data_IF_186124154527
#
_entry.id   IF_186124154527
#
_cell.length_a   1.000
_cell.length_b   1.000
_cell.length_c   1.000
_cell.angle_alpha   90.00
_cell.angle_beta   90.00
_cell.angle_gamma   90.00
#
_symmetry.space_group_name_H-M   'P 1'
#
loop_
_entity.id
_entity.type
_entity.pdbx_description
1 polymer ?
#
# COMPACT_ATOMS: atom_id res chain seq x y z
N UNK A 1 7.18 -29.48 -32.83
CA UNK A 1 6.19 -29.15 -31.82
C UNK A 1 5.53 -30.19 -31.13
N UNK A 2 5.31 -30.30 -29.79
CA UNK A 2 3.97 -30.99 -29.36
C UNK A 2 3.01 -30.14 -29.32
N UNK A 3 1.93 -30.69 -30.54
CA UNK A 3 0.27 -29.42 -30.87
C UNK A 3 -0.20 -29.91 -29.39
N UNK A 4 -0.73 -28.25 -28.83
CA UNK A 4 -1.48 -28.10 -27.90
C UNK A 4 -2.78 -27.88 -27.60
N UNK A 5 -3.24 -28.85 -27.03
CA UNK A 5 -4.59 -28.97 -27.50
C UNK A 5 -5.37 -27.95 -27.47
N UNK A 6 -6.74 -27.85 -28.31
CA UNK A 6 -7.20 -26.98 -28.67
C UNK A 6 -8.22 -26.22 -27.64
N UNK A 7 -8.73 -27.20 -26.49
CA UNK A 7 -9.29 -26.91 -25.37
C UNK A 7 -8.48 -25.96 -24.31
N UNK A 8 -6.98 -26.13 -24.74
CA UNK A 8 -6.01 -25.48 -23.79
C UNK A 8 -6.06 -23.78 -24.20
N UNK A 9 -5.55 -23.89 -25.95
CA UNK A 9 -5.51 -22.43 -26.40
C UNK A 9 -6.89 -22.07 -26.31
N UNK A 10 -8.36 -22.65 -26.28
CA UNK A 10 -9.50 -21.86 -26.16
C UNK A 10 -9.55 -21.54 -24.76
N UNK A 11 -9.04 -21.84 -23.72
CA UNK A 11 -8.84 -21.39 -22.03
C UNK A 11 -8.14 -20.33 -21.91
N UNK A 12 -6.76 -20.57 -22.71
CA UNK A 12 -5.78 -19.37 -22.13
C UNK A 12 -6.14 -17.96 -22.93
N UNK A 13 -6.83 -18.21 -24.31
CA UNK A 13 -7.17 -17.00 -24.87
C UNK A 13 -8.40 -16.47 -24.11
N UNK A 14 -9.00 -16.86 -23.11
CA UNK A 14 -9.85 -16.15 -21.89
C UNK A 14 -9.11 -16.03 -20.43
N UNK A 15 -7.89 -15.92 -20.44
CA UNK A 15 -7.42 -15.32 -19.47
C UNK A 15 -6.21 -14.18 -19.83
N UNK A 16 -5.99 -13.33 -18.87
CA UNK A 16 -5.19 -11.73 -19.18
C UNK A 16 -4.18 -12.19 -19.85
N UNK A 17 -3.32 -11.00 -20.85
CA UNK A 17 -2.32 -11.65 -21.65
C UNK A 17 -1.20 -11.98 -20.39
N UNK A 18 -1.19 -11.09 -19.32
CA UNK A 18 -0.16 -10.97 -18.35
C UNK A 18 -0.08 -12.22 -17.36
N UNK A 19 -1.66 -13.10 -17.31
CA UNK A 19 -1.88 -14.27 -16.70
C UNK A 19 -1.08 -15.10 -17.58
N UNK A 20 -1.21 -15.28 -18.95
CA UNK A 20 -0.79 -15.83 -19.99
C UNK A 20 0.80 -15.84 -20.21
N UNK A 21 1.32 -14.96 -20.19
CA UNK A 21 2.95 -14.93 -20.02
C UNK A 21 3.55 -15.21 -18.98
N UNK A 22 2.57 -15.23 -17.52
CA UNK A 22 3.49 -15.59 -16.26
C UNK A 22 3.27 -17.16 -15.97
N UNK A 23 2.03 -17.90 -16.50
CA UNK A 23 1.53 -19.36 -16.85
C UNK A 23 2.66 -19.48 -17.96
N UNK A 24 3.12 -19.58 -18.95
CA UNK A 24 4.01 -20.40 -19.82
C UNK A 24 5.00 -20.41 -19.64
N UNK A 25 6.12 -19.09 -18.79
CA UNK A 25 6.83 -19.08 -18.69
C UNK A 25 7.30 -20.24 -17.88
N UNK A 26 8.84 -20.77 -18.16
CA UNK A 26 9.12 -21.63 -17.14
C UNK A 26 9.61 -21.57 -15.69
N UNK A 27 9.16 -22.40 -14.72
CA UNK A 27 9.53 -22.12 -13.31
C UNK A 27 11.60 -21.97 -12.82
N UNK A 28 11.45 -20.55 -12.53
CA UNK A 28 12.91 -20.39 -12.32
C UNK A 28 13.12 -20.14 -10.58
N UNK A 29 14.10 -19.41 -10.16
CA UNK A 29 14.27 -18.46 -8.53
C UNK A 29 13.51 -17.28 -8.58
N UNK A 30 13.42 -16.97 -9.49
CA UNK A 30 11.90 -15.61 -9.10
C UNK A 30 10.70 -16.35 -9.01
N UNK A 31 10.57 -15.29 -7.53
CA UNK A 31 9.30 -16.15 -7.20
C UNK A 31 7.95 -15.69 -7.54
N UNK A 32 8.01 -14.73 -8.74
CA UNK A 32 6.49 -14.75 -9.72
C UNK A 32 7.10 -15.92 -10.68
N UNK A 33 7.74 -16.03 -11.11
CA UNK A 33 8.00 -17.68 -11.54
C UNK A 33 7.24 -19.14 -11.35
N UNK A 34 7.41 -18.73 -9.91
CA UNK A 34 7.42 -20.42 -9.27
C UNK A 34 6.21 -21.14 -9.25
N UNK A 35 5.71 -22.52 -8.98
CA UNK A 35 4.66 -22.88 -8.92
C UNK A 35 3.50 -22.65 -8.13
N UNK A 36 4.09 -22.55 -6.60
CA UNK A 36 2.97 -21.96 -5.55
C UNK A 36 2.34 -20.57 -5.86
N UNK A 37 3.43 -19.15 -6.79
CA UNK A 37 2.61 -18.05 -7.20
C UNK A 37 1.74 -18.35 -8.45
N UNK A 38 2.28 -18.98 -9.47
CA UNK A 38 1.30 -19.59 -10.25
C UNK A 38 -0.38 -20.07 -9.89
N UNK A 39 -0.02 -21.05 -8.90
CA UNK A 39 -1.18 -21.66 -8.44
C UNK A 39 -1.94 -20.04 -7.77
N UNK A 40 -1.51 -19.79 -7.00
CA UNK A 40 -2.41 -18.06 -6.26
C UNK A 40 -3.02 -17.40 -7.16
N UNK A 41 -2.03 -16.88 -8.19
CA UNK A 41 -2.22 -16.11 -9.05
C UNK A 41 -3.46 -16.23 -9.90
N UNK A 42 -3.80 -18.12 -10.27
CA UNK A 42 -4.83 -18.49 -11.18
C UNK A 42 -6.19 -18.48 -10.36
N UNK A 43 -5.49 -19.16 -8.78
CA UNK A 43 -6.93 -18.80 -8.02
C UNK A 43 -7.78 -17.61 -7.43
N UNK A 44 -6.70 -16.42 -7.57
CA UNK A 44 -7.48 -15.59 -7.11
C UNK A 44 -7.86 -14.14 -8.28
N UNK A 45 -7.69 -15.37 -9.64
CA UNK A 45 -7.99 -14.58 -11.09
C UNK A 45 -9.99 -15.32 -11.21
N UNK A 46 -9.50 -16.92 -10.65
CA UNK A 46 -11.19 -17.45 -10.48
C UNK A 46 -12.02 -17.08 -9.62
N UNK A 47 -11.27 -16.23 -8.67
CA UNK A 47 -12.26 -15.92 -7.59
C UNK A 47 -13.21 -14.27 -8.04
N UNK A 48 -12.35 -14.13 -9.08
CA UNK A 48 -13.50 -12.84 -10.02
C UNK A 48 -13.75 -13.57 -11.08
N UNK A 49 -13.79 -14.46 -11.65
CA UNK A 49 -14.43 -15.02 -12.68
C UNK A 49 -14.47 -16.49 -12.54
N UNK A 50 -15.48 -16.55 -11.89
CA UNK A 50 -16.11 -18.30 -11.67
C UNK A 50 -16.66 -18.85 -12.53
N UNK A 51 -17.49 -18.55 -13.08
CA UNK A 51 -17.75 -19.08 -14.53
C UNK A 51 -16.50 -20.26 -15.26
N UNK A 52 -15.28 -19.75 -14.99
CA UNK A 52 -14.12 -19.79 -15.38
C UNK A 52 -13.40 -21.35 -14.92
N UNK A 53 -13.80 -21.37 -13.52
CA UNK A 53 -13.81 -22.40 -12.44
C UNK A 53 -13.57 -23.70 -13.05
N UNK A 54 -14.09 -24.05 -13.75
CA UNK A 54 -14.65 -25.75 -14.29
C UNK A 54 -12.76 -26.09 -15.55
N UNK A 55 -13.07 -24.83 -16.36
CA UNK A 55 -12.37 -24.99 -17.40
C UNK A 55 -11.04 -24.82 -17.24
N UNK A 56 -10.28 -24.09 -16.43
CA UNK A 56 -9.04 -24.20 -15.77
C UNK A 56 -8.48 -25.02 -14.99
N UNK A 57 -9.80 -25.72 -14.27
CA UNK A 57 -9.43 -26.69 -13.35
C UNK A 57 -9.17 -26.43 -11.92
N UNK A 58 -9.40 -25.19 -11.47
CA UNK A 58 -9.13 -24.89 -9.97
C UNK A 58 -10.02 -23.79 -9.34
N UNK A 59 -9.54 -23.93 -8.67
CA UNK A 59 -10.81 -22.77 -7.70
C UNK A 59 -11.01 -22.67 -5.82
N UNK A 60 -11.17 -21.81 -4.89
CA UNK A 60 -11.20 -21.86 -3.78
C UNK A 60 -12.61 -22.77 -3.44
N UNK A 61 -12.77 -23.26 -2.16
CA UNK A 61 -13.57 -23.97 -1.16
C UNK A 61 -14.19 -23.34 -0.08
N UNK A 62 -12.41 -22.22 0.82
CA UNK A 62 -12.99 -21.78 1.83
C UNK A 62 -11.75 -20.64 1.83
N UNK A 63 -11.49 -19.66 2.81
CA UNK A 63 -10.28 -19.12 2.61
C UNK A 63 -8.96 -20.13 2.49
N UNK A 64 -9.09 -21.17 3.30
CA UNK A 64 -7.75 -22.03 3.24
C UNK A 64 -7.58 -23.02 2.45
N UNK A 65 -8.87 -23.52 2.01
CA UNK A 65 -9.19 -24.84 0.72
C UNK A 65 -9.09 -24.29 -0.11
N UNK A 66 -8.61 -24.78 -1.25
CA UNK A 66 -8.80 -24.77 -2.64
C UNK A 66 -8.57 -26.31 -3.15
N UNK A 67 -9.62 -26.69 -4.50
CA UNK A 67 -9.59 -27.64 -5.30
C UNK A 67 -9.31 -27.52 -6.46
N UNK A 68 -8.45 -28.76 -6.96
CA UNK A 68 -7.50 -28.86 -8.65
C UNK A 68 -8.21 -30.01 -8.99
N UNK A 69 -8.71 -29.95 -10.71
CA UNK A 69 -8.90 -30.83 -10.91
C UNK A 69 -7.84 -30.61 -11.99
N UNK A 70 -6.67 -31.66 -11.84
CA UNK A 70 -5.32 -31.98 -11.76
C UNK A 70 -4.99 -32.20 -13.59
N UNK A 71 -6.24 -32.81 -14.24
CA UNK A 71 -5.08 -32.76 -15.52
C UNK A 71 -5.52 -31.54 -16.40
N UNK A 72 -6.63 -30.97 -16.31
CA UNK A 72 -7.09 -29.53 -17.21
C UNK A 72 -5.86 -28.78 -16.37
N UNK A 73 -5.49 -28.62 -14.92
CA UNK A 73 -4.57 -27.59 -14.42
C UNK A 73 -3.00 -28.13 -14.96
N UNK A 74 -2.80 -29.51 -15.45
CA UNK A 74 -1.55 -29.97 -16.09
C UNK A 74 -1.48 -29.45 -17.22
N UNK A 75 -2.54 -29.78 -18.63
CA UNK A 75 -2.58 -29.16 -19.74
C UNK A 75 -2.19 -27.66 -19.61
N UNK A 76 -2.91 -27.04 -19.19
CA UNK A 76 -2.92 -25.56 -18.65
C UNK A 76 -1.51 -25.10 -18.52
N UNK A 77 -1.12 -25.75 -17.51
CA UNK A 77 0.53 -25.09 -17.05
C UNK A 77 1.42 -25.62 -17.81
N UNK A 78 1.48 -26.42 -18.85
CA UNK A 78 1.96 -27.15 -20.08
C UNK A 78 3.38 -27.87 -19.05
N UNK A 79 2.77 -28.93 -18.09
CA UNK A 79 3.95 -29.94 -17.41
C UNK A 79 3.45 -31.12 -17.37
N UNK A 80 4.17 -31.61 -16.74
CA UNK A 80 3.87 -33.35 -16.73
C UNK A 80 3.13 -33.84 -15.36
N UNK A 81 1.97 -34.45 -15.12
CA UNK A 81 1.04 -35.24 -14.00
C UNK A 81 2.11 -35.58 -13.08
N UNK A 82 3.45 -35.91 -13.20
CA UNK A 82 3.99 -36.67 -12.39
C UNK A 82 4.54 -35.23 -11.67
N UNK A 83 4.83 -34.44 -12.19
CA UNK A 83 5.86 -32.72 -12.14
C UNK A 83 4.27 -32.08 -11.01
N UNK A 84 3.46 -32.06 -11.03
CA UNK A 84 2.22 -31.38 -10.85
C UNK A 84 2.50 -32.09 -9.16
N UNK A 85 2.14 -33.70 -9.00
CA UNK A 85 2.40 -34.39 -7.87
C UNK A 85 3.65 -33.83 -7.12
N UNK A 86 4.52 -34.18 -7.30
CA UNK A 86 5.72 -33.87 -6.83
C UNK A 86 5.72 -32.50 -6.48
N UNK A 87 4.95 -31.47 -7.18
CA UNK A 87 5.31 -30.24 -6.83
C UNK A 87 4.33 -29.79 -5.32
N UNK A 88 3.34 -30.67 -5.79
CA UNK A 88 2.37 -30.02 -4.39
C UNK A 88 2.77 -30.88 -3.33
N UNK A 89 3.60 -32.00 -3.69
CA UNK A 89 4.16 -33.03 -2.09
C UNK A 89 4.95 -31.69 -1.43
N UNK A 90 6.23 -31.68 -2.07
CA UNK A 90 7.51 -31.09 -2.28
C UNK A 90 7.23 -29.49 -1.60
N UNK A 91 6.27 -28.65 -2.18
CA UNK A 91 5.91 -27.51 -1.42
C UNK A 91 4.99 -27.39 -0.55
N UNK A 92 5.24 -28.94 -0.05
CA UNK A 92 3.62 -28.78 1.59
C UNK A 92 2.40 -28.43 1.46
N UNK A 93 1.76 -28.76 0.02
CA UNK A 93 0.72 -28.73 -0.01
C UNK A 93 -0.31 -30.12 0.14
N UNK A 94 -1.11 -30.49 1.54
CA UNK A 94 -1.63 -31.33 2.21
C UNK A 94 -2.73 -31.70 1.35
N UNK A 95 -3.42 -33.10 0.96
CA UNK A 95 -4.42 -33.17 0.15
C UNK A 95 -5.23 -33.74 1.07
N UNK A 96 -6.85 -32.57 1.24
CA UNK A 96 -7.81 -32.82 2.28
C UNK A 96 -9.01 -33.76 1.93
N UNK A 97 -8.67 -34.37 0.23
CA UNK A 97 -10.00 -35.15 -0.31
C UNK A 97 -9.02 -36.32 -1.31
N UNK A 98 -9.94 -37.30 -1.18
CA UNK A 98 -9.67 -38.24 -1.84
C UNK A 98 -9.83 -37.41 -3.35
N UNK A 99 -9.45 -38.30 -4.85
CA UNK A 99 -9.84 -37.75 -6.16
C UNK A 99 -11.48 -37.92 -6.38
N UNK A 100 -12.44 -37.25 -6.30
CA UNK A 100 -13.64 -37.28 -7.20
C UNK A 100 -14.02 -36.47 -8.21
N UNK A 101 -14.54 -37.39 -8.98
CA UNK A 101 -14.70 -36.59 -10.39
C UNK A 101 -13.65 -35.83 -11.25
N UNK A 102 -12.43 -36.16 -11.04
CA UNK A 102 -11.35 -35.82 -11.37
C UNK A 102 -10.69 -34.02 -10.08
N UNK A 103 -11.42 -34.00 -9.31
CA UNK A 103 -11.43 -33.01 -8.30
C UNK A 103 -10.76 -33.74 -7.33
N UNK A 104 -9.83 -32.32 -6.82
CA UNK A 104 -9.24 -32.92 -5.60
C UNK A 104 -8.98 -32.25 -4.57
N UNK A 105 -9.32 -31.63 -3.11
CA UNK A 105 -8.78 -30.57 -2.76
C UNK A 105 -7.45 -30.66 -1.52
N UNK A 106 -7.14 -29.29 -1.47
CA UNK A 106 -5.63 -28.92 -0.79
C UNK A 106 -5.30 -28.13 0.11
N UNK A 107 -4.91 -27.98 0.47
CA UNK A 107 -4.47 -27.04 1.53
C UNK A 107 -2.78 -26.76 1.93
N UNK A 108 -2.37 -25.39 2.45
CA UNK A 108 -1.33 -25.23 2.72
C UNK A 108 -0.98 -24.36 3.57
N UNK A 109 -0.25 -24.85 4.70
CA UNK A 109 0.30 -22.94 5.86
C UNK A 109 0.67 -22.27 5.33
N UNK A 110 0.12 -20.80 5.46
CA UNK A 110 0.59 -19.79 5.31
C UNK A 110 -0.16 -19.67 3.56
N UNK A 111 -0.89 -20.48 2.90
CA UNK A 111 -1.66 -20.42 1.54
C UNK A 111 -3.01 -19.84 1.39
N UNK A 112 -3.38 -18.59 1.50
CA UNK A 112 -5.06 -18.73 1.44
C UNK A 112 -5.35 -17.39 0.40
N UNK A 113 -6.86 -17.35 0.34
CA UNK A 113 -7.04 -16.72 -0.64
C UNK A 113 -6.41 -14.98 -0.73
N UNK A 114 -6.01 -14.53 0.39
CA UNK A 114 -5.39 -13.26 0.75
C UNK A 114 -3.55 -12.95 0.62
N UNK A 115 -3.15 -14.54 0.84
CA UNK A 115 -1.56 -14.48 1.06
C UNK A 115 -0.95 -15.96 0.67
N UNK A 116 0.07 -15.68 0.04
CA UNK A 116 0.98 -16.80 0.10
C UNK A 116 2.14 -16.50 0.63
N UNK A 117 2.87 -17.69 1.70
CA UNK A 117 4.06 -17.80 2.43
C UNK A 117 4.93 -18.31 1.41
N UNK A 118 6.06 -17.75 1.07
CA UNK A 118 7.01 -18.07 -0.28
C UNK A 118 7.84 -19.28 -0.13
N UNK A 119 7.77 -19.94 -0.79
CA UNK A 119 9.00 -21.20 -0.45
C UNK A 119 10.42 -21.25 -0.10
N UNK A 120 10.71 -20.01 -0.37
CA UNK A 120 11.77 -19.30 0.48
C UNK A 120 11.53 -19.73 1.89
N UNK A 121 10.56 -19.64 2.45
CA UNK A 121 10.41 -19.23 4.21
C UNK A 121 9.94 -20.45 4.58
N UNK A 122 10.01 -21.86 4.07
CA UNK A 122 10.11 -23.24 4.69
C UNK A 122 11.03 -23.68 5.10
N UNK A 123 12.45 -22.67 4.66
CA UNK A 123 13.57 -23.78 4.70
C UNK A 123 14.32 -23.39 6.58
N UNK A 124 14.12 -24.36 7.43
CA UNK A 124 14.61 -24.56 8.49
C UNK A 124 13.88 -25.53 9.25
N UNK A 125 13.03 -26.22 9.73
CA UNK A 125 13.31 -27.01 10.60
C UNK A 125 13.23 -28.88 10.25
N UNK A 126 14.33 -29.14 9.34
CA UNK A 126 14.30 -30.36 9.04
C UNK A 126 15.68 -30.81 9.42
N UNK A 127 16.15 -31.70 10.11
CA UNK A 127 17.78 -31.82 10.78
C UNK A 127 19.38 -32.22 9.82
N UNK A 128 20.35 -32.08 10.71
CA UNK A 128 21.23 -32.29 10.80
C UNK A 128 21.89 -33.33 9.34
N UNK A 129 22.41 -33.41 8.11
CA UNK A 129 22.99 -33.90 7.56
C UNK A 129 24.23 -33.37 7.05
N UNK A 130 25.49 -33.07 7.05
CA UNK A 130 26.90 -32.67 6.63
C UNK A 130 26.82 -33.18 5.42
N UNK A 131 26.90 -32.09 4.19
CA UNK A 131 27.37 -32.32 3.22
C UNK A 131 28.06 -31.79 2.62
N UNK A 132 29.25 -31.49 2.05
CA UNK A 132 30.37 -31.26 1.50
C UNK A 132 30.76 -29.85 0.80
N UNK A 133 30.72 -28.62 0.86
CA UNK A 133 31.07 -27.49 0.00
C UNK A 133 31.99 -27.81 -1.14
N UNK A 134 31.64 -27.96 -2.03
CA UNK A 134 32.70 -27.63 -3.28
C UNK A 134 32.33 -26.20 -3.76
N UNK A 135 33.04 -25.18 -4.22
CA UNK A 135 33.09 -24.06 -4.90
C UNK A 135 34.09 -24.38 -5.78
N UNK A 136 33.31 -23.40 -6.99
CA UNK A 136 33.58 -23.23 -8.25
C UNK A 136 33.35 -21.80 -8.55
N UNK A 137 34.58 -21.31 -9.16
CA UNK A 137 34.14 -20.21 -10.14
C UNK A 137 35.05 -20.30 -11.22
N UNK A 138 34.22 -19.18 -12.42
CA UNK A 138 34.45 -19.76 -13.67
C UNK A 138 33.75 -17.93 -14.12
N UNK A 139 34.21 -17.32 -14.28
CA UNK A 139 34.63 -16.60 -15.89
C UNK A 139 33.70 -15.90 -16.94
N UNK A 140 33.36 -14.52 -17.34
CA UNK A 140 33.10 -14.83 -17.96
C UNK A 140 33.49 -14.46 -19.67
N UNK A 141 33.19 -14.60 -21.11
CA UNK A 141 33.62 -14.26 -22.06
C UNK A 141 33.13 -12.84 -22.65
N UNK A 142 34.09 -11.79 -23.25
CA UNK A 142 33.63 -10.93 -23.46
C UNK A 142 34.05 -10.92 -25.24
N UNK A 143 32.78 -10.93 -26.35
CA UNK A 143 33.07 -10.67 -27.82
C UNK A 143 31.58 -10.49 -28.07
N UNK A 144 31.53 -10.01 -29.67
CA UNK A 144 32.16 -9.06 -30.25
C UNK A 144 31.21 -7.98 -30.88
N UNK A 145 31.34 -7.28 -31.51
CA UNK A 145 31.30 -6.34 -32.12
C UNK A 145 30.60 -6.50 -33.85
N UNK A 146 29.98 -6.36 -34.69
CA UNK A 146 29.92 -6.21 -36.11
C UNK A 146 28.65 -6.10 -36.33
N UNK A 147 28.24 -4.61 -36.75
CA UNK A 147 27.38 -4.58 -38.38
C UNK A 147 27.94 -5.04 -39.85
N UNK A 148 27.23 -4.82 -40.83
CA UNK A 148 27.45 -3.87 -41.62
C UNK A 148 25.78 -3.10 -41.97
N UNK A 149 25.59 -2.13 -42.85
CA UNK A 149 24.85 -1.32 -43.78
C UNK A 149 24.66 -2.33 -45.02
N UNK A 150 23.47 -2.43 -45.59
CA UNK A 150 23.08 -2.01 -46.79
C UNK A 150 21.75 -2.35 -47.61
N UNK A 151 21.07 -0.46 -48.07
CA UNK A 151 21.03 -0.31 -49.25
C UNK A 151 19.71 -1.26 -49.70
N UNK A 152 17.60 -0.70 -49.97
CA UNK A 152 17.65 0.03 -50.79
C UNK A 152 17.18 -0.84 -51.84
N UNK A 153 15.71 -0.65 -51.95
CA UNK A 153 15.21 0.23 -53.27
C UNK A 153 13.33 -0.32 -53.21
N UNK A 154 12.61 0.47 -53.79
CA UNK A 154 11.09 -0.13 -54.40
C UNK A 154 10.25 -1.09 -54.36
N UNK A 155 9.51 -1.23 -54.68
CA UNK A 155 8.04 -0.44 -55.40
C UNK A 155 6.64 -0.53 -54.36
N UNK A 156 6.14 0.55 -55.24
CA UNK A 156 4.55 0.63 -54.81
C UNK A 156 3.91 0.42 -56.24
N UNK A 157 2.60 -0.51 -55.96
CA UNK A 157 1.15 -0.07 -56.12
C UNK A 157 -0.25 -0.58 -56.04
N UNK A 158 -1.14 -0.51 -55.95
CA UNK A 158 -1.81 0.69 -56.06
C UNK A 158 -3.42 0.47 -55.67
N UNK A 159 -4.28 1.11 -55.12
CA UNK A 159 -6.22 1.28 -55.19
C UNK A 159 -6.94 0.53 -54.64
N UNK A 160 -8.07 0.75 -53.90
CA UNK A 160 -9.28 -0.16 -54.07
C UNK A 160 -9.88 0.50 -53.02
N UNK A 161 -11.06 1.55 -53.71
CA UNK A 161 -11.97 2.39 -52.79
C UNK A 161 -13.32 1.60 -52.47
N UNK A 162 -14.08 2.04 -51.70
CA UNK A 162 -15.40 1.91 -51.54
C UNK A 162 -15.70 2.40 -49.28
N UNK A 163 -16.32 3.27 -49.21
CA UNK A 163 -18.03 4.26 -49.45
C UNK A 163 -19.18 2.85 -49.49
N UNK A 164 -19.85 2.61 -48.35
CA UNK A 164 -20.34 3.41 -47.37
C UNK A 164 -21.05 2.46 -45.88
N UNK A 165 -21.60 3.36 -44.98
CA UNK A 165 -22.64 3.79 -44.67
C UNK A 165 -23.04 4.36 -43.12
N UNK A 166 -23.72 5.38 -43.00
CA UNK A 166 -23.75 5.63 -42.00
C UNK A 166 -24.97 4.82 -41.28
N UNK A 167 -25.55 4.75 -39.72
CA UNK A 167 -26.57 4.56 -39.06
C UNK A 167 -26.21 5.21 -37.67
N UNK A 168 -27.06 6.21 -37.18
CA UNK A 168 -26.88 7.09 -35.96
C UNK A 168 -27.90 6.50 -34.92
N UNK A 169 -27.35 6.20 -33.95
CA UNK A 169 -27.89 5.53 -32.42
C UNK A 169 -27.71 7.28 -31.41
N UNK A 170 -28.29 7.81 -31.34
CA UNK A 170 -28.35 8.63 -29.73
C UNK A 170 -28.15 8.14 -28.28
N UNK A 171 -27.02 9.04 -27.47
CA UNK A 171 -27.48 9.25 -25.97
C UNK A 171 -27.61 8.34 -25.30
N UNK A 172 -26.67 7.93 -24.26
CA UNK A 172 -26.22 8.25 -23.25
C UNK A 172 -25.01 8.08 -22.69
N UNK A 173 -24.60 9.44 -22.18
CA UNK A 173 -23.05 9.47 -21.98
C UNK A 173 -23.03 10.07 -20.60
N UNK A 174 -22.94 8.63 -19.93
CA UNK A 174 -22.32 8.66 -18.56
C UNK A 174 -20.96 9.33 -18.49
N UNK A 175 -20.81 10.49 -18.15
CA UNK A 175 -19.22 10.87 -18.02
C UNK A 175 -18.37 10.14 -16.69
N UNK A 176 -17.85 8.80 -17.59
CA UNK A 176 -17.05 8.21 -16.65
C UNK A 176 -15.69 9.49 -16.10
N UNK A 177 -15.37 10.14 -15.26
CA UNK A 177 -14.91 10.74 -15.07
C UNK A 177 -13.47 9.10 -14.44
N UNK A 178 -12.57 8.78 -14.72
CA UNK A 178 -11.70 7.85 -14.41
C UNK A 178 -10.41 8.33 -13.55
N UNK A 179 -9.88 8.30 -12.53
CA UNK A 179 -8.64 8.65 -11.73
C UNK A 179 -7.56 8.03 -12.94
N UNK A 180 -7.03 9.02 -13.68
CA UNK A 180 -5.74 8.64 -14.29
C UNK A 180 -4.73 8.04 -14.06
N UNK A 181 -4.74 6.52 -13.87
CA UNK A 181 -3.55 5.92 -13.74
C UNK A 181 -2.39 6.30 -14.29
N UNK A 182 -1.65 7.18 -14.13
CA UNK A 182 -0.52 7.18 -15.35
C UNK A 182 0.48 5.73 -16.16
N UNK A 183 -0.19 5.23 -17.20
CA UNK A 183 0.42 3.83 -17.49
C UNK A 183 1.63 4.33 -18.53
N UNK A 184 2.49 5.45 -18.66
CA UNK A 184 3.72 5.88 -19.43
C UNK A 184 4.58 6.87 -18.78
N UNK A 185 5.59 5.68 -17.99
CA UNK A 185 6.91 6.34 -17.96
C UNK A 185 7.41 5.63 -18.83
N UNK A 186 8.24 6.16 -19.49
CA UNK A 186 9.23 5.69 -20.68
C UNK A 186 9.84 4.68 -19.94
N UNK A 187 10.62 3.51 -20.75
CA UNK A 187 11.36 2.71 -20.15
C UNK A 187 12.89 2.79 -20.15
N UNK A 188 13.33 3.65 -19.09
CA UNK A 188 15.12 3.86 -18.53
C UNK A 188 15.17 2.48 -17.84
N UNK A 189 16.71 2.30 -17.82
CA UNK A 189 16.99 0.54 -17.82
C UNK A 189 17.93 0.74 -16.43
N UNK A 190 17.07 0.79 -15.50
CA UNK A 190 17.24 0.24 -14.40
C UNK A 190 16.38 -0.77 -13.54
N UNK A 191 17.50 -2.13 -13.77
CA UNK A 191 16.10 -3.46 -13.45
C UNK A 191 16.74 -3.65 -11.68
N UNK A 192 17.12 -2.64 -11.05
CA UNK A 192 16.72 -3.17 -9.65
C UNK A 192 15.98 -1.58 -8.66
N UNK A 193 15.29 -1.29 -9.58
CA UNK A 193 14.19 -0.02 -8.94
C UNK A 193 12.83 -1.00 -8.30
N UNK A 194 12.80 -0.99 -7.24
CA UNK A 194 11.07 -1.12 -6.72
C UNK A 194 10.20 -0.68 -7.52
N UNK A 195 9.27 -1.78 -7.70
CA UNK A 195 8.31 -0.90 -8.67
C UNK A 195 7.18 0.48 -7.91
N UNK A 196 7.56 0.97 -8.22
CA UNK A 196 6.46 2.07 -6.96
C UNK A 196 5.66 2.75 -7.93
N UNK A 197 3.72 2.46 -7.20
CA UNK A 197 2.94 2.27 -7.89
C UNK A 197 2.21 4.37 -7.25
N UNK A 198 2.18 5.04 -8.51
CA UNK A 198 2.02 6.46 -8.07
C UNK A 198 -0.10 6.67 -8.14
N UNK A 199 -0.37 7.35 -7.33
CA UNK A 199 -1.77 7.76 -7.88
C UNK A 199 -1.88 9.18 -7.54
N UNK A 200 -2.43 9.72 -8.66
CA UNK A 200 -2.57 11.41 -8.95
C UNK A 200 -3.80 11.89 -7.90
N UNK A 201 -3.85 12.93 -7.58
CA UNK A 201 -5.37 13.64 -7.09
C UNK A 201 -5.26 14.82 -8.02
N UNK A 202 -6.53 15.49 -7.91
CA UNK A 202 -7.18 16.30 -9.10
C UNK A 202 -6.16 17.59 -9.29
N UNK A 203 -5.08 17.77 -8.13
CA UNK A 203 -4.12 19.04 -7.90
C UNK A 203 -2.60 18.37 -8.68
N UNK A 204 -2.76 16.93 -8.65
CA UNK A 204 -1.44 16.75 -9.19
C UNK A 204 -1.27 15.96 -8.08
N UNK A 205 -0.82 15.79 -7.11
CA UNK A 205 -0.17 15.12 -5.76
C UNK A 205 0.03 13.98 -5.85
N UNK A 206 0.97 13.17 -6.13
CA UNK A 206 1.33 11.46 -6.62
C UNK A 206 1.77 11.09 -5.06
N UNK A 207 0.80 10.36 -4.70
CA UNK A 207 0.82 9.63 -3.50
C UNK A 207 1.23 7.78 -3.96
N UNK A 208 2.11 7.32 -3.05
CA UNK A 208 2.74 6.20 -3.61
C UNK A 208 2.28 5.13 -2.05
N UNK A 209 2.14 4.34 -2.82
CA UNK A 209 2.21 2.94 -1.81
C UNK A 209 3.20 2.17 -1.77
N UNK A 210 4.13 2.26 -0.76
CA UNK A 210 5.59 1.50 -0.80
C UNK A 210 5.54 0.34 -0.75
N UNK A 211 6.82 -0.89 -1.24
CA UNK A 211 6.87 -2.01 -1.50
C UNK A 211 5.47 -2.78 -1.38
N UNK A 212 4.59 -2.34 -1.99
CA UNK A 212 2.88 -3.04 -2.59
C UNK A 212 3.24 -3.47 -4.31
N UNK A 213 3.06 -4.40 -4.87
CA UNK A 213 2.68 -4.92 -5.78
C UNK A 213 2.16 -4.41 -6.57
N UNK A 214 2.53 -3.72 -7.84
CA UNK A 214 1.42 -3.15 -8.83
C UNK A 214 0.36 -3.69 -8.68
N UNK A 215 0.11 -4.49 -9.08
CA UNK A 215 -1.48 -5.63 -9.09
C UNK A 215 -1.86 -5.45 -7.88
N UNK A 216 -1.41 -5.47 -6.58
CA UNK A 216 -2.03 -5.44 -5.20
C UNK A 216 -2.52 -4.00 -4.76
N UNK A 217 -1.38 -3.03 -5.53
CA UNK A 217 -1.40 -1.38 -5.34
C UNK A 217 -3.33 -1.14 -6.25
N UNK A 218 -3.38 -1.55 -7.45
CA UNK A 218 -4.77 -1.54 -8.04
C UNK A 218 -5.58 -2.56 -7.07
N UNK A 219 -5.38 -3.36 -6.88
CA UNK A 219 -6.71 -4.31 -5.68
C UNK A 219 -6.89 -3.28 -4.38
N UNK A 220 -5.83 -2.62 -4.08
CA UNK A 220 -6.28 -1.85 -2.79
C UNK A 220 -7.21 -0.55 -3.24
N UNK A 221 -6.57 0.16 -4.09
CA UNK A 221 -7.29 1.18 -4.15
C UNK A 221 -8.52 0.94 -4.88
N UNK A 222 -9.16 -0.06 -5.69
CA UNK A 222 -10.36 -0.56 -6.21
C UNK A 222 -11.29 -1.08 -5.06
N UNK A 223 -10.60 -1.45 -4.06
CA UNK A 223 -11.46 -1.57 -2.49
C UNK A 223 -11.38 -0.49 -1.55
N UNK A 224 -10.68 0.48 -1.68
CA UNK A 224 -11.25 1.53 -0.93
C UNK A 224 -11.76 2.63 -1.91
N UNK A 225 -11.98 2.98 -2.85
CA UNK A 225 -13.20 3.15 -3.83
C UNK A 225 -14.50 2.41 -3.82
N UNK A 226 -14.61 0.99 -3.44
CA UNK A 226 -15.92 0.47 -3.09
C UNK A 226 -16.11 0.85 -1.74
N UNK A 227 -15.24 0.94 -0.99
CA UNK A 227 -15.57 1.37 0.12
C UNK A 227 -16.51 2.92 0.50
N UNK A 228 -15.51 3.54 0.07
CA UNK A 228 -16.17 5.18 -0.24
C UNK A 228 -17.24 5.60 -0.52
N UNK A 229 -17.59 4.48 -2.07
CA UNK A 229 -18.85 4.12 -2.27
C UNK A 229 -20.28 3.94 -1.59
N UNK A 230 -19.69 3.12 -0.27
CA UNK A 230 -20.48 2.11 0.15
C UNK A 230 -20.47 2.98 2.00
N UNK A 231 -20.37 3.70 1.95
CA UNK A 231 -19.97 4.60 3.23
C UNK A 231 -20.75 6.04 3.11
N UNK A 232 -20.54 6.50 2.03
CA UNK A 232 -21.20 7.74 1.85
C UNK A 232 -22.10 8.04 0.65
N UNK A 233 -22.88 6.89 0.09
CA UNK A 233 -24.69 6.43 -0.58
C UNK A 233 -23.88 6.71 -2.01
N UNK A 234 -22.80 6.21 -2.84
CA UNK A 234 -22.50 6.34 -3.67
C UNK A 234 -21.94 8.06 -4.11
N UNK A 235 -21.70 8.68 -2.76
CA UNK A 235 -20.95 10.23 -3.45
C UNK A 235 -19.55 9.54 -4.43
N UNK A 236 -19.33 10.91 -5.45
CA UNK A 236 -18.34 10.82 -6.08
C UNK A 236 -16.62 10.58 -5.15
N UNK A 237 -15.60 10.70 -5.77
CA UNK A 237 -14.69 10.26 -5.12
C UNK A 237 -14.27 11.76 -4.40
N UNK A 238 -14.07 12.95 -5.37
CA UNK A 238 -14.17 14.38 -5.24
C UNK A 238 -14.43 15.01 -4.41
N UNK A 239 -15.55 14.75 -4.09
CA UNK A 239 -16.71 15.40 -3.22
C UNK A 239 -16.13 15.43 -1.88
N UNK A 240 -16.55 16.44 -1.07
CA UNK A 240 -15.85 16.87 0.46
C UNK A 240 -17.12 16.64 1.39
N UNK A 241 -16.79 15.67 2.28
CA UNK A 241 -17.30 15.20 3.51
C UNK A 241 -17.07 15.88 5.06
N UNK A 242 -18.38 16.25 5.59
CA UNK A 242 -17.79 16.97 6.94
C UNK A 242 -17.55 16.12 8.10
N UNK A 243 -16.26 16.37 8.77
CA UNK A 243 -15.49 15.73 9.48
C UNK A 243 -16.03 14.52 10.88
N UNK A 244 -17.16 15.25 10.82
CA UNK A 244 -17.90 14.39 11.79
C UNK A 244 -18.62 13.08 11.01
N UNK A 245 -19.29 13.85 9.80
CA UNK A 245 -19.92 12.60 8.95
C UNK A 245 -19.09 11.47 8.67
N UNK A 246 -18.04 11.74 8.22
CA UNK A 246 -16.53 10.65 7.43
C UNK A 246 -16.36 10.16 9.15
N UNK A 247 -15.74 10.54 9.82
CA UNK A 247 -15.34 10.02 11.43
C UNK A 247 -16.70 9.10 11.59
N UNK A 248 -17.50 8.90 11.72
CA UNK A 248 -18.87 8.44 12.38
C UNK A 248 -18.92 7.40 11.38
N UNK A 249 -19.25 7.04 10.23
CA UNK A 249 -19.39 6.27 9.17
C UNK A 249 -18.26 5.24 9.13
N UNK A 250 -16.80 5.97 9.14
CA UNK A 250 -15.69 5.15 9.22
C UNK A 250 -15.48 4.24 10.37
N UNK A 251 -15.77 5.01 11.73
CA UNK A 251 -16.00 4.51 12.94
C UNK A 251 -17.16 3.20 12.96
N UNK A 252 -17.93 3.36 12.06
CA UNK A 252 -18.80 2.20 11.79
C UNK A 252 -18.60 1.06 10.83
N UNK A 253 -17.89 0.93 9.74
CA UNK A 253 -17.31 0.25 9.27
C UNK A 253 -16.12 -0.28 10.03
N UNK A 254 -15.10 0.18 10.70
CA UNK A 254 -13.83 -0.16 10.97
C UNK A 254 -14.04 -1.14 12.39
N UNK A 255 -15.50 -0.52 13.42
CA UNK A 255 -15.45 -1.32 14.87
C UNK A 255 -15.74 -2.63 14.90
N UNK A 256 -14.96 -3.18 15.76
CA UNK A 256 -15.43 -4.74 16.19
C UNK A 256 -16.70 -4.96 16.55
N UNK A 257 -16.83 -6.55 16.10
CA UNK A 257 -18.54 -6.18 16.63
C UNK A 257 -18.65 -5.67 18.27
N UNK A 258 -17.86 -6.43 19.09
CA UNK A 258 -17.83 -5.72 20.91
C UNK A 258 -17.26 -4.11 20.86
N UNK A 259 -17.14 -3.58 20.02
CA UNK A 259 -16.47 -2.68 20.79
C UNK A 259 -17.72 -1.23 20.25
N UNK A 260 -17.54 -0.64 21.53
CA UNK A 260 -18.87 0.33 21.26
C UNK A 260 -18.10 1.47 20.15
N UNK A 261 -19.43 2.22 19.66
CA UNK A 261 -19.04 2.84 18.48
C UNK A 261 -18.13 4.47 18.86
N UNK A 262 -18.56 4.84 20.35
CA UNK A 262 -17.71 5.96 21.06
C UNK A 262 -16.66 5.83 21.07
N UNK A 263 -15.54 4.55 21.60
CA UNK A 263 -14.75 4.08 21.27
C UNK A 263 -14.13 4.46 19.82
N UNK A 264 -14.50 3.53 19.22
CA UNK A 264 -14.07 3.59 17.67
C UNK A 264 -14.36 4.82 17.17
N UNK A 265 -14.78 6.43 16.87
CA UNK A 265 -14.82 7.38 16.72
C UNK A 265 -13.86 7.94 17.75
N UNK A 266 -13.80 7.86 18.98
CA UNK A 266 -12.23 8.57 19.73
C UNK A 266 -11.04 8.04 19.17
N UNK A 267 -11.02 7.26 18.83
CA UNK A 267 -9.51 6.06 18.06
C UNK A 267 -9.33 6.56 16.91
N UNK A 268 -10.42 6.94 15.81
CA UNK A 268 -10.27 7.62 14.84
C UNK A 268 -10.13 8.83 14.40
N UNK A 269 -10.59 9.96 15.42
CA UNK A 269 -10.29 11.25 15.73
C UNK A 269 -9.02 11.21 16.34
N UNK A 270 -8.44 10.91 17.01
CA UNK A 270 -7.20 11.15 17.48
C UNK A 270 -5.57 10.54 16.33
N UNK A 271 -6.37 9.68 15.35
CA UNK A 271 -5.41 9.10 13.95
C UNK A 271 -5.65 10.57 13.16
N UNK A 272 -6.78 11.63 13.26
CA UNK A 272 -6.93 12.39 12.46
C UNK A 272 -6.47 13.46 13.08
N UNK A 273 -6.31 14.20 14.43
CA UNK A 273 -6.19 15.06 15.17
C UNK A 273 -5.00 16.19 14.60
N UNK A 274 -4.13 15.22 14.12
CA UNK A 274 -2.78 16.14 13.88
C UNK A 274 -2.94 16.68 12.35
N UNK A 275 -4.18 16.51 11.63
CA UNK A 275 -3.89 16.57 10.28
C UNK A 275 -4.10 18.44 10.10
N UNK A 276 -4.98 18.83 10.88
CA UNK A 276 -4.46 20.26 10.86
C UNK A 276 -3.67 20.70 10.77
N UNK A 277 -2.62 20.46 11.81
CA UNK A 277 -1.33 21.54 11.79
C UNK A 277 -0.71 21.15 10.36
N UNK A 278 -0.73 20.11 9.67
CA UNK A 278 0.08 19.52 8.71
C UNK A 278 -0.27 20.90 7.58
N UNK A 279 -1.45 20.88 7.08
CA UNK A 279 -2.39 22.03 6.19
C UNK A 279 -1.73 22.81 6.16
N UNK A 280 -1.47 23.98 7.88
CA UNK A 280 -0.54 24.87 7.56
C UNK A 280 0.25 25.20 7.84
N UNK A 281 1.50 24.11 7.80
CA UNK A 281 2.96 24.05 7.46
C UNK A 281 2.96 24.29 5.84
N UNK A 282 2.55 23.55 5.03
CA UNK A 282 2.28 23.62 3.43
C UNK A 282 2.09 24.74 3.15
N UNK A 283 1.11 25.64 3.28
CA UNK A 283 0.46 27.05 3.09
C UNK A 283 1.68 28.24 3.73
N UNK A 284 2.53 28.07 4.59
CA UNK A 284 3.59 28.85 4.82
C UNK A 284 5.26 29.17 4.09
N UNK A 285 5.21 27.33 3.69
CA UNK A 285 6.67 27.56 2.40
C UNK A 285 6.00 28.74 1.48
N UNK A 286 4.83 28.26 0.68
CA UNK A 286 4.76 29.18 -0.40
C UNK A 286 4.41 30.30 -0.37
N UNK A 287 3.84 30.92 0.62
CA UNK A 287 3.93 32.69 0.91
C UNK A 287 5.03 33.17 1.53
N UNK A 288 6.07 32.44 1.87
CA UNK A 288 7.12 33.04 2.41
C UNK A 288 8.15 32.86 0.79
N UNK A 289 8.34 32.15 0.26
CA UNK A 289 9.11 32.72 -1.32
C UNK A 289 8.77 33.61 -2.04
N UNK A 290 7.39 34.17 -1.59
CA UNK A 290 6.68 35.70 -2.29
C UNK A 290 7.25 36.69 -1.68
N UNK A 291 7.82 37.08 -0.26
CA UNK A 291 7.77 37.72 0.93
C UNK A 291 9.31 38.41 0.71
N UNK A 292 10.13 37.27 0.19
CA UNK A 292 11.62 37.89 0.07
C UNK A 292 12.64 39.05 -0.86
N UNK A 293 11.30 39.48 -1.84
CA UNK A 293 11.80 40.51 -2.85
C UNK A 293 11.92 41.99 -2.56
N UNK A 294 10.99 42.46 -1.17
CA UNK A 294 11.24 43.77 -0.86
C UNK A 294 11.55 43.98 0.59
N UNK A 295 12.78 44.23 1.01
CA UNK A 295 13.31 45.40 1.32
C UNK A 295 14.76 45.06 2.03
N UNK A 296 15.55 45.98 0.74
CA UNK A 296 16.74 46.20 1.17
C UNK A 296 16.83 47.61 1.04
N UNK A 297 17.55 48.82 2.24
CA UNK A 297 18.32 49.64 2.43
C UNK A 297 17.71 49.99 3.63
N UNK A 298 19.17 50.36 4.32
CA UNK A 298 19.34 51.24 5.79
C UNK A 298 18.69 51.11 7.22
N UNK A 299 18.76 51.43 8.22
CA UNK A 299 20.27 51.79 8.36
C UNK A 299 20.43 51.91 10.43
N UNK A 300 21.66 51.89 10.54
CA UNK A 300 22.15 51.95 11.69
C UNK A 300 21.75 53.09 12.88
N UNK A 301 21.32 52.84 13.74
CA UNK A 301 21.78 53.78 15.12
C UNK A 301 22.11 53.64 16.17
N UNK A 302 23.48 53.51 17.23
CA UNK A 302 22.94 53.17 18.54
C UNK A 302 22.18 54.29 19.45
N UNK A 303 22.41 53.95 20.85
CA UNK A 303 22.06 55.04 21.93
C UNK A 303 20.79 54.35 22.38
N UNK A 304 20.55 54.10 23.60
CA UNK A 304 21.29 54.10 25.23
C UNK A 304 20.72 54.26 26.63
N UNK A 305 21.31 53.93 27.61
CA UNK A 305 20.50 53.64 28.84
C UNK A 305 19.42 55.21 29.10
N UNK A 306 18.43 54.19 29.94
CA UNK A 306 17.46 55.67 30.83
C UNK A 306 16.66 54.44 31.93
N UNK A 307 17.31 54.84 32.85
CA UNK A 307 16.60 54.73 34.44
C UNK A 307 15.83 55.56 35.23
N UNK A 308 14.41 55.61 34.88
CA UNK A 308 13.61 55.42 36.26
C UNK A 308 12.01 55.74 36.46
N UNK A 309 11.44 55.38 37.51
CA UNK A 309 10.13 55.71 37.91
C UNK A 309 8.89 55.84 37.13
N UNK A 310 7.86 54.85 38.45
CA UNK A 310 6.44 55.26 39.07
C UNK A 310 5.91 56.37 38.09
N UNK A 311 4.60 56.10 37.92
CA UNK A 311 3.42 56.77 39.12
C UNK A 311 2.25 56.14 37.97
N UNK A 312 1.26 55.70 39.41
CA UNK A 312 0.03 55.84 40.02
C UNK A 312 -1.05 56.54 38.75
N UNK A 313 -1.82 56.11 37.95
CA UNK A 313 -2.76 57.24 37.74
C UNK A 313 -4.21 55.54 37.60
N UNK A 314 -5.17 56.28 38.38
CA UNK A 314 -7.02 55.97 38.22
C UNK A 314 -7.25 56.58 37.67
N UNK A 315 -8.11 56.24 36.35
CA UNK A 315 -8.50 56.87 35.09
C UNK A 315 -10.06 55.57 35.02
N UNK A 316 -10.36 55.49 35.69
CA UNK A 316 -12.16 55.54 35.26
C UNK A 316 -12.51 55.61 34.05
N UNK A 317 -13.18 55.01 33.14
CA UNK A 317 -13.65 55.20 31.77
C UNK A 317 -15.18 54.25 31.62
N UNK A 318 -16.59 54.58 32.10
CA UNK A 318 -17.06 53.76 30.90
C UNK A 318 -17.20 53.76 29.58
N UNK A 319 -17.21 52.64 29.42
CA UNK A 319 -17.16 52.09 28.25
C UNK A 319 -17.68 50.88 27.53
N UNK A 320 -18.82 50.04 28.75
CA UNK A 320 -19.78 48.99 28.75
C UNK A 320 -20.84 49.22 26.94
N UNK A 321 -20.81 48.32 26.71
CA UNK A 321 -21.61 48.08 25.11
C UNK A 321 -21.01 48.77 23.76
N UNK A 322 -19.94 48.23 23.39
CA UNK A 322 -20.17 47.47 21.65
C UNK A 322 -18.73 46.30 21.41
N UNK A 323 -18.86 45.48 21.91
CA UNK A 323 -17.70 44.35 21.17
C UNK A 323 -17.95 42.91 21.74
N UNK A 324 -19.45 42.31 20.91
CA UNK A 324 -20.04 41.10 20.70
C UNK A 324 -20.28 41.23 19.26
N UNK A 325 -20.35 41.45 17.94
CA UNK A 325 -20.37 40.70 16.67
C UNK A 325 -19.25 40.69 16.05
N UNK A 326 -17.62 40.07 16.32
CA UNK A 326 -16.83 40.07 15.17
C UNK A 326 -16.22 39.10 14.76
N UNK A 327 -16.36 38.12 15.66
CA UNK A 327 -15.71 36.38 16.34
C UNK A 327 -16.08 35.54 15.38
N UNK A 328 -16.88 35.64 14.48
CA UNK A 328 -17.49 34.47 13.61
C UNK A 328 -16.51 34.33 12.49
N UNK A 329 -15.55 34.27 12.57
CA UNK A 329 -14.24 34.71 11.66
C UNK A 329 -13.74 33.41 11.38
N UNK A 330 -14.42 32.85 9.66
CA UNK A 330 -14.35 31.28 9.11
C UNK A 330 -13.63 30.59 9.91
N UNK A 331 -14.58 29.73 10.50
CA UNK A 331 -14.46 28.31 11.14
C UNK A 331 -14.55 27.59 9.95
N UNK A 332 -12.81 27.31 9.41
CA UNK A 332 -12.67 26.38 8.11
C UNK A 332 -13.19 25.03 8.30
N UNK A 333 -14.31 24.95 7.68
CA UNK A 333 -15.26 23.53 7.51
C UNK A 333 -13.73 22.41 7.75
N UNK A 334 -13.26 20.93 8.24
CA UNK A 334 -12.62 20.12 8.22
C UNK A 334 -13.28 19.45 7.22
N UNK A 335 -13.04 19.83 6.21
CA UNK A 335 -13.84 18.44 5.21
C UNK A 335 -12.74 17.37 4.70
N UNK A 336 -13.18 16.35 5.31
CA UNK A 336 -13.07 15.09 4.63
C UNK A 336 -12.91 14.85 2.77
N UNK A 337 -12.04 14.03 2.09
CA UNK A 337 -11.51 13.23 1.46
C UNK A 337 -11.33 12.16 0.67
N UNK A 338 -11.80 11.60 -0.58
CA UNK A 338 -11.31 10.33 -0.45
C UNK A 338 -10.06 9.79 -0.14
N UNK A 339 -9.02 10.83 -0.78
CA UNK A 339 -7.65 10.78 0.07
C UNK A 339 -7.43 10.27 1.38
N UNK A 340 -7.99 11.09 2.34
CA UNK A 340 -7.80 10.69 4.03
C UNK A 340 -8.46 9.23 4.44
N UNK A 341 -9.37 8.59 3.47
CA UNK A 341 -10.00 7.08 3.60
C UNK A 341 -8.76 6.60 3.11
N UNK A 342 -8.10 6.80 2.00
CA UNK A 342 -6.81 5.94 1.26
C UNK A 342 -6.04 6.02 2.14
N UNK A 343 -5.29 6.85 2.97
CA UNK A 343 -4.52 7.17 3.51
C UNK A 343 -4.60 6.56 5.35
N UNK A 344 -5.75 6.53 5.53
CA UNK A 344 -6.30 5.49 6.82
C UNK A 344 -6.01 4.01 6.38
N UNK A 345 -6.56 3.59 5.50
CA UNK A 345 -6.71 2.25 5.05
C UNK A 345 -5.11 1.82 4.33
N UNK A 346 -4.01 2.78 3.84
CA UNK A 346 -2.82 2.43 3.69
C UNK A 346 -1.87 2.02 5.05
N UNK A 347 -2.14 3.14 6.05
CA UNK A 347 -1.58 2.70 7.31
C UNK A 347 -2.21 1.53 8.41
N UNK A 348 -3.99 1.53 8.17
CA UNK A 348 -4.16 0.17 8.97
C UNK A 348 -5.19 -0.80 8.19
N UNK A 349 -5.01 -0.53 6.91
CA UNK A 349 -6.17 -1.15 5.87
C UNK A 349 -5.75 -2.80 6.14
N UNK A 350 -6.43 -3.82 6.00
CA UNK A 350 -8.12 -3.71 5.62
C UNK A 350 -8.93 -3.10 6.88
N UNK A 351 -9.65 -2.76 5.88
CA UNK A 351 -10.72 -2.31 7.11
C UNK A 351 -11.58 -3.06 8.33
N UNK A 352 -12.09 -4.23 8.22
CA UNK A 352 -12.60 -5.28 8.91
C UNK A 352 -11.58 -5.67 9.89
N UNK A 353 -10.16 -5.22 9.96
CA UNK A 353 -8.79 -5.10 10.74
C UNK A 353 -7.92 -4.41 11.43
N UNK A 354 -8.85 -3.43 11.43
CA UNK A 354 -7.94 -2.09 11.11
C UNK A 354 -7.57 -1.26 12.84
N UNK A 355 -8.89 -1.84 13.37
CA UNK A 355 -9.05 -1.86 14.81
C UNK A 355 -8.00 -2.76 15.33
N UNK A 356 -7.33 -3.61 14.87
CA UNK A 356 -6.61 -4.50 15.66
C UNK A 356 -4.99 -4.02 15.11
N UNK A 357 -5.02 -3.66 13.82
CA UNK A 357 -3.71 -2.94 14.03
C UNK A 357 -3.53 -2.10 14.70
N UNK A 358 -4.21 -0.81 14.49
CA UNK A 358 -4.26 0.17 15.71
C UNK A 358 -4.35 -0.12 16.97
N UNK A 359 -4.50 -0.75 17.84
CA UNK A 359 -4.50 -1.73 18.82
C UNK A 359 -3.22 -2.13 18.94
N UNK A 360 -2.46 -2.63 18.39
CA UNK A 360 -1.30 -3.08 18.55
C UNK A 360 -0.42 -2.06 18.23
N UNK A 361 0.10 -1.50 17.51
CA UNK A 361 0.48 0.30 17.69
C UNK A 361 0.79 0.67 18.61
N UNK A 362 -0.66 0.83 19.38
CA UNK A 362 -0.89 1.99 20.83
C UNK A 362 -0.50 0.85 21.68
N UNK A 363 -0.11 0.01 22.04
CA UNK A 363 0.39 -1.15 22.96
C UNK A 363 2.29 -0.81 22.94
N UNK A 364 2.50 -0.39 21.10
CA UNK A 364 3.86 -0.27 21.21
C UNK A 364 4.92 1.07 22.18
N UNK A 365 3.35 1.92 22.63
CA UNK A 365 3.64 3.97 23.36
C UNK A 365 3.74 2.86 24.89
N UNK A 366 2.83 2.21 25.19
CA UNK A 366 2.99 1.79 26.73
C UNK A 366 4.00 0.55 27.23
N UNK A 367 4.45 -0.08 26.38
CA UNK A 367 5.44 -0.97 26.37
C UNK A 367 6.71 -0.43 26.49
N UNK A 368 7.18 0.63 25.91
CA UNK A 368 8.26 1.41 26.33
C UNK A 368 8.27 2.32 27.53
N UNK A 369 7.39 3.12 28.00
CA UNK A 369 6.81 3.62 29.49
C UNK A 369 8.00 2.40 30.86
N UNK A 370 7.57 1.08 30.73
CA UNK A 370 7.34 0.13 31.60
C UNK A 370 9.18 -0.30 31.92
N UNK A 371 10.07 0.30 30.66
CA UNK A 371 11.50 -0.52 30.77
C UNK A 371 12.62 0.96 31.13
N UNK A 372 11.94 2.21 30.93
CA UNK A 372 13.07 3.09 31.48
C UNK A 372 12.60 3.76 32.50
N UNK A 373 11.76 3.69 33.36
CA UNK A 373 11.14 3.66 34.66
C UNK A 373 12.54 3.85 36.02
N UNK A 374 13.85 4.16 35.78
CA UNK A 374 14.64 4.55 36.35
C UNK A 374 14.59 5.78 37.35
N UNK A 375 13.77 6.81 36.77
CA UNK A 375 13.87 8.34 36.56
C UNK A 375 12.46 8.50 36.46
N UNK A 376 11.63 9.36 38.28
CA UNK A 376 10.37 8.93 37.87
C UNK A 376 9.41 10.25 37.79
N UNK A 377 9.43 10.46 36.13
CA UNK A 377 8.80 11.56 35.57
C UNK A 377 8.08 10.96 34.56
N UNK A 378 6.32 11.48 34.60
CA UNK A 378 5.40 10.57 34.87
C UNK A 378 4.95 11.18 33.43
N UNK A 379 6.15 11.35 32.42
CA UNK A 379 5.40 11.80 30.58
C UNK A 379 5.35 10.84 30.25
N UNK A 380 4.24 10.33 29.89
CA UNK A 380 3.70 9.31 28.72
C UNK A 380 4.66 9.81 27.51
N UNK A 381 5.75 9.30 27.15
CA UNK A 381 6.28 9.62 25.83
C UNK A 381 5.66 8.98 25.02
N UNK A 382 4.63 9.65 24.42
CA UNK A 382 3.73 8.92 22.85
C UNK A 382 4.97 9.31 22.12
N UNK A 383 5.79 7.93 21.40
CA UNK A 383 6.69 8.43 20.64
C UNK A 383 5.88 8.39 19.19
N UNK A 384 4.72 7.98 19.11
CA UNK A 384 4.08 7.91 17.88
C UNK A 384 3.07 9.11 17.40
N UNK A 385 3.42 9.23 15.84
CA UNK A 385 2.79 10.77 15.43
C UNK A 385 2.27 9.99 14.13
N UNK A 386 0.98 10.70 13.65
CA UNK A 386 0.28 10.21 12.68
C UNK A 386 0.36 10.78 11.28
N UNK A 387 1.95 11.49 11.46
CA UNK A 387 2.24 12.59 10.49
C UNK A 387 3.63 13.13 11.17
N UNK A 388 4.38 13.55 10.15
CA UNK A 388 5.83 13.97 10.45
C UNK A 388 5.72 15.15 11.61
N UNK A 389 6.36 14.98 12.42
CA UNK A 389 6.30 16.07 13.85
C UNK A 389 6.97 16.83 13.50
N UNK A 390 7.22 18.28 14.57
CA UNK A 390 7.80 19.25 14.09
C UNK A 390 9.27 18.86 14.70
N UNK A 391 10.58 19.87 14.48
CA UNK A 391 12.10 19.27 15.23
C UNK A 391 11.52 19.90 16.97
N UNK A 392 10.66 20.95 16.75
CA UNK A 392 10.54 21.07 18.58
C UNK A 392 9.98 19.67 19.51
N UNK A 393 8.89 19.18 18.41
CA UNK A 393 8.08 17.88 19.42
C UNK A 393 9.35 17.05 19.78
N UNK A 394 9.91 16.88 19.22
CA UNK A 394 10.93 15.71 19.35
C UNK A 394 12.25 15.38 19.54
N UNK A 395 12.38 17.41 19.70
CA UNK A 395 13.49 17.30 20.77
C UNK A 395 14.36 16.25 21.79
N UNK A 396 13.44 16.01 22.93
CA UNK A 396 13.20 15.42 23.79
C UNK A 396 13.12 14.12 23.88
N UNK A 397 12.90 13.37 22.93
CA UNK A 397 12.92 12.04 22.49
C UNK A 397 13.97 11.28 21.78
N UNK A 398 14.30 10.22 22.98
CA UNK A 398 15.64 9.35 22.10
C UNK A 398 14.96 8.53 21.37
N UNK A 399 13.95 8.24 20.94
CA UNK A 399 13.10 7.96 19.55
C UNK A 399 11.78 8.10 19.14
N UNK A 400 11.63 8.58 18.18
CA UNK A 400 10.14 8.91 17.30
C UNK A 400 9.98 8.36 16.45
N UNK A 401 8.33 8.12 15.73
CA UNK A 401 8.42 7.41 14.90
C UNK A 401 6.62 8.62 14.20
N UNK A 402 6.92 7.82 12.73
CA UNK A 402 5.57 8.93 12.00
C UNK A 402 5.59 8.12 10.74
N UNK A 403 4.43 8.43 10.32
CA UNK A 403 4.04 7.81 8.69
C UNK A 403 4.40 8.88 7.64
N UNK A 404 4.89 8.14 6.38
CA UNK A 404 5.26 9.61 5.54
C UNK A 404 3.98 9.84 5.13
N UNK A 405 4.86 11.29 4.54
CA UNK A 405 3.68 11.54 3.48
C UNK A 405 3.76 11.48 2.21
N UNK A 406 4.50 11.28 1.52
CA UNK A 406 4.44 10.62 0.21
C UNK A 406 4.29 9.14 0.11
N UNK A 407 4.76 8.08 0.37
CA UNK A 407 4.16 6.98 1.06
C UNK A 407 3.38 6.40 1.84
N UNK A 408 2.44 6.31 1.58
CA UNK A 408 0.84 6.51 2.49
C UNK A 408 0.57 5.21 3.16
N UNK A 409 1.44 4.12 3.19
CA UNK A 409 1.54 2.77 4.26
C UNK A 409 2.96 2.89 4.50
N UNK A 410 3.91 3.45 4.86
CA UNK A 410 5.66 3.73 5.42
C UNK A 410 4.86 3.85 6.81
N UNK A 411 5.80 3.63 7.69
CA UNK A 411 6.12 3.98 9.05
C UNK A 411 7.78 4.35 9.07
N UNK A 412 8.17 5.30 9.56
CA UNK A 412 9.40 5.83 9.60
C UNK A 412 9.89 5.50 11.56
N UNK A 413 10.57 5.35 11.75
CA UNK A 413 11.22 5.18 13.08
C UNK A 413 12.88 6.11 13.08
N UNK A 414 12.82 6.65 13.94
CA UNK A 414 14.33 7.84 14.23
C UNK A 414 14.42 7.66 15.55
N UNK A 415 15.52 6.80 16.00
CA UNK A 415 16.56 6.65 17.07
C UNK A 415 17.49 7.84 16.86
N UNK A 416 17.56 8.84 17.74
CA UNK A 416 18.05 10.19 18.13
C UNK A 416 19.33 9.67 18.46
N UNK A 417 19.53 8.70 19.45
CA UNK A 417 20.88 8.43 20.26
C UNK A 417 22.24 7.22 19.23
N UNK A 418 21.28 6.74 18.11
CA UNK A 418 22.04 5.90 17.11
C UNK A 418 22.44 7.01 15.90
N UNK A 419 21.43 7.81 15.88
CA UNK A 419 20.99 8.35 14.10
C UNK A 419 20.60 7.45 13.38
N UNK A 420 20.33 6.65 13.86
CA UNK A 420 19.36 5.00 12.80
C UNK A 420 18.05 5.59 12.04
N UNK A 421 17.76 5.43 11.27
CA UNK A 421 16.47 5.16 10.57
C UNK A 421 15.99 4.03 10.39
N UNK A 422 14.79 3.32 10.62
CA UNK A 422 13.62 2.30 10.18
C UNK A 422 12.90 2.69 9.61
N UNK A 423 12.30 1.71 8.71
CA UNK A 423 11.60 2.05 7.70
C UNK A 423 10.77 0.79 7.53
N UNK A 424 9.10 1.21 7.49
CA UNK A 424 8.33 -0.42 8.16
C UNK A 424 7.22 -0.09 6.82
N UNK A 425 6.91 -0.91 6.47
CA UNK A 425 5.13 -1.09 5.57
C UNK A 425 4.42 -1.74 5.85
N UNK A 426 3.23 -1.14 6.01
CA UNK A 426 1.98 -2.11 6.25
C UNK A 426 1.19 -2.39 4.62
N UNK A 427 1.39 -3.75 4.65
CA UNK A 427 0.95 -4.07 3.72
C UNK A 427 -1.06 -4.45 3.63
N UNK A 428 -1.48 -3.34 3.15
CA UNK A 428 -3.16 -2.53 3.16
C UNK A 428 -4.23 -3.95 2.70
N UNK A 429 -3.61 -4.68 2.26
CA UNK A 429 -4.44 -6.16 1.69
C UNK A 429 -4.63 -7.54 2.64
N UNK A 430 -3.43 -7.63 3.52
CA UNK A 430 -3.30 -8.45 4.80
C UNK A 430 -3.98 -8.19 5.91
N UNK A 431 -4.03 -9.02 6.57
CA UNK A 431 -5.63 -8.93 7.53
C UNK A 431 -3.96 -8.73 9.02
N UNK A 432 -4.96 -8.44 10.12
CA UNK A 432 -4.07 -8.38 11.07
C UNK A 432 -3.76 -10.04 11.76
N UNK A 433 -4.53 -10.68 10.89
CA UNK A 433 -3.79 -12.29 11.29
C UNK A 433 -2.48 -12.67 10.70
N UNK A 434 -2.37 -11.96 9.71
CA UNK A 434 -1.55 -12.48 8.61
C UNK A 434 -0.05 -11.45 9.05
N UNK A 435 1.08 -11.80 7.81
CA UNK A 435 2.46 -11.06 8.53
C UNK A 435 1.99 -9.64 7.49
N UNK A 436 1.53 -8.44 7.84
CA UNK A 436 1.00 -7.37 7.28
C UNK A 436 2.18 -6.66 7.54
N UNK A 437 3.45 -6.61 7.78
CA UNK A 437 4.14 -5.71 7.84
C UNK A 437 5.76 -6.44 7.13
N UNK A 438 6.22 -5.45 6.60
CA UNK A 438 7.68 -5.50 6.17
C UNK A 438 8.77 -4.13 6.05
N UNK A 439 9.99 -5.32 6.02
CA UNK A 439 11.38 -4.11 6.49
C UNK A 439 11.66 -3.83 4.81
N UNK A 440 12.60 -2.54 5.04
CA UNK A 440 13.85 -2.31 3.69
C UNK A 440 14.56 -3.98 3.01
N UNK A 441 14.84 -4.52 3.97
CA UNK A 441 15.08 -6.41 3.75
C UNK A 441 14.07 -7.10 3.21
N UNK A 442 12.82 -6.71 3.11
CA UNK A 442 11.51 -7.90 2.94
C UNK A 442 11.21 -8.32 3.96
N UNK A 443 11.72 -8.57 5.07
CA UNK A 443 11.53 -9.34 6.29
C UNK A 443 10.30 -9.08 6.92
N UNK A 444 9.67 -10.13 6.83
CA UNK A 444 7.92 -9.38 7.19
C UNK A 444 7.46 -9.49 8.70
N UNK A 445 6.98 -9.04 9.52
CA UNK A 445 6.95 -8.96 10.76
C UNK A 445 4.79 -9.15 10.91
N UNK A 446 4.33 -10.14 11.88
CA UNK A 446 2.97 -10.14 11.88
C UNK A 446 2.50 -9.57 13.08
N UNK A 447 2.98 -8.35 13.68
CA UNK A 447 2.67 -7.15 14.49
C UNK A 447 3.21 -6.14 14.84
N UNK A 448 2.74 -5.03 14.67
CA UNK A 448 3.71 -3.96 15.07
C UNK A 448 4.37 -4.60 16.68
N UNK A 449 3.89 -5.63 17.05
CA UNK A 449 4.75 -5.69 18.53
C UNK A 449 6.12 -6.25 18.34
N UNK A 450 5.84 -7.63 17.41
CA UNK A 450 6.75 -8.28 16.28
C UNK A 450 8.26 -7.75 16.32
N UNK A 451 7.47 -6.46 15.36
CA UNK A 451 8.32 -5.31 14.86
C UNK A 451 8.84 -4.58 15.97
N UNK A 452 8.86 -4.33 17.16
CA UNK A 452 9.08 -3.63 17.66
C UNK A 452 10.21 -4.11 18.59
N UNK A 453 9.98 -5.91 19.08
CA UNK A 453 10.63 -6.56 19.86
C UNK A 453 12.26 -6.84 18.88
N UNK A 454 12.10 -7.00 17.35
CA UNK A 454 13.45 -7.01 16.37
C UNK A 454 14.25 -5.87 16.69
N UNK A 455 13.71 -4.56 16.54
CA UNK A 455 14.10 -3.17 16.11
C UNK A 455 14.95 -2.85 17.59
N UNK A 456 14.55 -3.91 18.55
CA UNK A 456 15.32 -3.35 19.93
C UNK A 456 15.86 -4.65 20.79
N UNK A 457 16.61 -5.37 19.11
CA UNK A 457 17.67 -6.14 19.55
C UNK A 457 19.12 -6.02 18.77
#
# INVERSE_FOLDING_TARGET
>A
MEDIPESVTTTLSKLPVELQSVIRRKCSRDPKTRFTYKIHLLLAFILTNSYLEEEVGIGWVSEQEFRINKKRLVELLGIKMNSMNVNLHDLGFHKMQHEKNGWTRWTRDGFTQNRILMDTDLESVQADIPRTKKVATIEVPTSLLNEPEGKLEHEKPEIGDKITDQITSENNESTSHQIHFDQNLESDKNEDEIPTTILKDDLGHSYILGTVMRTACNIFVQTCITLWFQMFNNLPIYEKVPKNVFIKQLALAAKRPEQPIQNSIEVIEAIFADRDNDMNSINNLDNNNNNNNNNSVNNDNDTDSGINHDKNNDVSNDNDKKEYENNDKTKKKDDFTFIDLLTFLARFGPIETSMIKIAHMAKCTILNSNTMSGYGNNFRNNWIFFYPPQTSDVTSLSMYGYFDSNELNMFVINMQETGTVKKVWNMPLIDAYGCYLADEKVKTFCSWLSFFEDIQK
#
